data_IF_836396171550
#
_entry.id   IF_836396171550
#
_cell.length_a   1.000
_cell.length_b   1.000
_cell.length_c   1.000
_cell.angle_alpha   90.00
_cell.angle_beta   90.00
_cell.angle_gamma   90.00
#
_symmetry.space_group_name_H-M   'P 1'
#
loop_
_entity.id
_entity.type
_entity.pdbx_description
1 polymer ?
#
# COMPACT_ATOMS: atom_id res chain seq x y z
N UNK A 1 -33.09 4.95 6.82
CA UNK A 1 -32.27 4.74 8.02
C UNK A 1 -31.20 4.32 7.23
N UNK A 2 -30.47 5.51 7.63
CA UNK A 2 -30.33 7.20 8.36
C UNK A 2 -30.70 6.26 9.64
N UNK A 3 -30.30 5.22 9.99
CA UNK A 3 -29.99 4.90 11.59
C UNK A 3 -29.19 3.34 12.23
N UNK A 4 -28.11 3.67 11.18
CA UNK A 4 -27.43 3.04 12.01
C UNK A 4 -25.97 3.51 11.29
N UNK A 5 -24.87 4.19 12.05
CA UNK A 5 -24.20 5.11 11.61
C UNK A 5 -23.88 5.98 10.94
N UNK A 6 -24.58 7.16 10.74
CA UNK A 6 -24.74 8.48 9.84
C UNK A 6 -23.06 9.10 9.88
N UNK A 7 -22.13 8.20 9.13
CA UNK A 7 -20.94 8.75 8.52
C UNK A 7 -21.69 10.21 7.45
N UNK A 8 -21.25 11.28 7.71
CA UNK A 8 -21.49 12.35 6.39
C UNK A 8 -20.52 12.09 5.20
N UNK A 9 -20.34 12.68 4.26
CA UNK A 9 -19.32 13.07 3.29
C UNK A 9 -18.19 13.35 3.41
N UNK A 10 -18.42 14.45 4.28
CA UNK A 10 -17.72 15.54 5.16
C UNK A 10 -16.39 14.77 5.85
N UNK A 11 -17.29 13.69 6.52
CA UNK A 11 -16.11 12.83 7.60
C UNK A 11 -14.97 11.97 6.81
N UNK A 12 -15.49 11.59 5.67
CA UNK A 12 -14.35 10.84 4.54
C UNK A 12 -13.79 11.62 4.27
N UNK A 13 -14.13 13.06 4.75
CA UNK A 13 -12.47 14.27 4.08
C UNK A 13 -11.51 14.20 5.15
N UNK A 14 -12.23 14.27 6.59
CA UNK A 14 -11.55 14.17 7.62
C UNK A 14 -10.50 13.36 7.59
N UNK A 15 -10.79 12.22 7.01
CA UNK A 15 -9.34 11.24 6.89
C UNK A 15 -8.21 12.11 7.15
N UNK A 16 -7.00 11.86 7.78
CA UNK A 16 -5.89 12.98 7.85
C UNK A 16 -5.33 12.57 7.20
N UNK A 17 -4.84 13.56 6.12
CA UNK A 17 -3.51 13.91 4.91
C UNK A 17 -2.39 12.70 5.05
N UNK A 18 -1.76 12.80 6.43
CA UNK A 18 -0.76 12.54 6.93
C UNK A 18 -0.45 10.91 7.31
N UNK A 19 -1.57 10.15 7.41
CA UNK A 19 -1.92 8.70 7.59
C UNK A 19 -1.79 8.06 6.16
N UNK A 20 -2.58 8.68 4.71
CA UNK A 20 -2.71 8.79 3.43
C UNK A 20 -0.79 8.53 3.51
N UNK A 21 -0.69 9.52 3.63
CA UNK A 21 1.02 10.01 3.15
C UNK A 21 1.95 8.55 3.39
N UNK A 22 1.81 8.63 4.98
CA UNK A 22 2.56 7.30 5.57
C UNK A 22 2.09 5.90 5.00
N UNK A 23 0.85 5.74 5.07
CA UNK A 23 0.47 4.31 3.85
C UNK A 23 1.15 4.10 2.95
N UNK A 24 0.75 5.07 2.13
CA UNK A 24 1.75 5.34 0.68
C UNK A 24 3.14 5.12 0.59
N UNK A 25 3.68 5.83 1.32
CA UNK A 25 5.19 5.73 1.41
C UNK A 25 5.81 3.96 2.19
N UNK A 26 4.76 3.33 3.43
CA UNK A 26 5.05 1.98 3.27
C UNK A 26 4.89 0.84 2.26
N UNK A 27 3.54 1.66 1.56
CA UNK A 27 3.56 0.97 0.08
C UNK A 27 4.40 0.50 -0.74
N UNK A 28 4.84 2.07 -0.97
CA UNK A 28 6.06 1.84 -1.78
C UNK A 28 7.55 0.85 -1.77
N UNK A 29 7.19 1.39 -0.48
CA UNK A 29 8.71 0.35 0.27
C UNK A 29 8.43 -0.83 -0.04
N UNK A 30 7.01 -1.35 0.40
CA UNK A 30 7.07 -2.96 0.10
C UNK A 30 7.06 -3.25 -1.44
N UNK A 31 6.55 -2.73 -1.80
CA UNK A 31 6.57 -2.96 -3.54
C UNK A 31 8.10 -2.73 -4.15
N UNK A 32 8.81 -1.88 -3.62
CA UNK A 32 10.31 -2.05 -3.90
C UNK A 32 10.69 -3.00 -3.42
N UNK A 33 10.75 -3.35 -2.69
CA UNK A 33 11.57 -5.14 -1.96
C UNK A 33 10.78 -6.06 -2.65
N UNK A 34 9.76 -6.08 -2.82
CA UNK A 34 9.12 -7.51 -3.38
C UNK A 34 9.82 -7.60 -5.06
N UNK A 35 9.54 -6.46 -5.37
CA UNK A 35 10.85 -6.52 -7.13
C UNK A 35 11.60 -6.85 -6.60
N UNK A 36 12.47 -6.15 -6.10
CA UNK A 36 13.57 -6.69 -5.81
C UNK A 36 14.23 -8.25 -5.41
N UNK A 37 13.01 -8.65 -4.75
CA UNK A 37 13.33 -10.21 -4.33
C UNK A 37 13.12 -10.85 -5.91
N UNK A 38 12.12 -10.74 -6.18
CA UNK A 38 11.91 -11.15 -7.93
C UNK A 38 12.74 -10.72 -8.58
N UNK A 39 13.72 -9.99 -8.77
CA UNK A 39 14.49 -10.26 -9.48
C UNK A 39 15.68 -10.91 -8.89
N UNK A 40 15.92 -10.86 -7.61
CA UNK A 40 17.06 -11.79 -7.18
C UNK A 40 16.67 -13.30 -7.56
N UNK A 41 15.48 -13.32 -7.04
CA UNK A 41 15.05 -15.16 -7.82
C UNK A 41 15.41 -15.60 -9.07
N UNK A 42 14.77 -14.56 -9.82
CA UNK A 42 15.22 -14.65 -11.59
C UNK A 42 16.70 -14.46 -12.12
N UNK A 43 17.15 -14.29 -10.67
CA UNK A 43 18.96 -13.78 -11.59
C UNK A 43 19.60 -15.36 -11.22
N UNK A 44 18.68 -15.77 -9.96
CA UNK A 44 19.32 -17.25 -9.57
C UNK A 44 18.70 -18.52 -10.48
N UNK A 45 17.78 -18.15 -10.95
CA UNK A 45 16.96 -19.49 -11.99
C UNK A 45 18.11 -19.26 -13.42
N UNK A 46 18.43 -18.13 -13.55
CA UNK A 46 19.04 -17.75 -14.90
C UNK A 46 20.25 -18.23 -14.95
N UNK A 47 20.88 -18.62 -13.79
CA UNK A 47 22.38 -18.54 -13.29
C UNK A 47 22.93 -20.41 -13.06
N UNK A 48 21.34 -21.03 -12.88
CA UNK A 48 21.48 -22.36 -12.68
C UNK A 48 21.16 -23.23 -13.86
N UNK A 49 20.45 -22.55 -15.11
CA UNK A 49 20.68 -23.31 -16.53
C UNK A 49 21.14 -23.06 -17.43
#
# INVERSE_FOLDING_TARGET
MIQHHKYSLAEIEEMIPFEREIYIGLLKDHVEKENERIRRENAKMKVKG
#
